data_IF_007362377376
#
_entry.id   IF_007362377376
#
_cell.length_a   1.000
_cell.length_b   1.000
_cell.length_c   1.000
_cell.angle_alpha   90.00
_cell.angle_beta   90.00
_cell.angle_gamma   90.00
#
_symmetry.space_group_name_H-M   'P 1'
#
loop_
_entity.id
_entity.type
_entity.pdbx_description
1 polymer ?
#
# COMPACT_ATOMS: atom_id res chain seq x y z
N UNK A 1 -28.90 28.63 -6.46
CA UNK A 1 -28.63 27.34 -6.47
C UNK A 1 -27.34 26.74 -6.21
N UNK A 2 -27.27 26.72 -4.75
CA UNK A 2 -26.01 26.53 -3.61
C UNK A 2 -25.23 25.57 -4.38
N UNK A 3 -24.25 25.16 -4.76
CA UNK A 3 -23.58 23.92 -5.15
C UNK A 3 -22.63 23.29 -4.01
N UNK A 4 -23.15 22.37 -3.21
CA UNK A 4 -22.67 21.83 -2.16
C UNK A 4 -21.44 21.33 -2.66
N UNK A 5 -20.34 21.36 -1.89
CA UNK A 5 -18.99 21.97 -1.62
C UNK A 5 -18.85 20.64 -1.26
N UNK A 6 -18.54 19.62 -2.03
CA UNK A 6 -18.17 18.23 -1.52
C UNK A 6 -16.36 18.51 -1.36
N UNK A 7 -15.63 17.21 0.08
CA UNK A 7 -14.81 17.86 0.28
C UNK A 7 -14.37 16.15 0.53
N UNK A 8 -13.10 15.51 -0.59
CA UNK A 8 -12.95 14.26 0.08
C UNK A 8 -12.19 14.18 0.78
N UNK A 9 -12.24 12.91 2.39
CA UNK A 9 -12.07 13.04 3.51
C UNK A 9 -10.13 12.28 3.36
N UNK A 10 -9.22 12.81 3.98
CA UNK A 10 -7.89 12.53 4.01
C UNK A 10 -7.88 11.72 5.72
N UNK A 11 -6.78 11.16 5.49
CA UNK A 11 -6.26 10.87 6.42
C UNK A 11 -6.62 9.31 7.21
N UNK A 12 -6.73 8.56 8.23
CA UNK A 12 -6.04 7.33 8.64
C UNK A 12 -7.88 6.28 7.98
N UNK A 13 -7.65 5.38 7.58
CA UNK A 13 -8.51 4.43 6.68
C UNK A 13 -8.70 2.97 7.26
N UNK A 14 -9.14 3.08 8.75
CA UNK A 14 -9.13 1.66 9.57
C UNK A 14 -9.66 0.75 8.90
N UNK A 15 -10.78 0.64 8.15
CA UNK A 15 -11.16 -0.41 7.44
C UNK A 15 -10.79 -0.56 6.18
N UNK A 16 -9.33 -0.13 5.61
CA UNK A 16 -8.66 -0.55 4.71
C UNK A 16 -7.45 -1.57 4.93
N UNK A 17 -7.76 -2.97 4.53
CA UNK A 17 -6.91 -3.79 4.80
C UNK A 17 -5.29 -3.46 4.29
N UNK A 18 -4.21 -4.01 5.25
CA UNK A 18 -2.86 -3.82 4.74
C UNK A 18 -2.51 -4.93 3.54
N UNK A 19 -3.72 -5.88 3.56
CA UNK A 19 -3.48 -6.47 2.21
C UNK A 19 -3.72 -5.79 1.04
N UNK A 20 -4.94 -5.28 0.79
CA UNK A 20 -5.26 -4.44 -0.20
C UNK A 20 -4.31 -3.25 -0.30
N UNK A 21 -3.68 -2.87 0.50
CA UNK A 21 -2.67 -1.61 0.40
C UNK A 21 -1.76 -2.41 -0.33
N UNK A 22 -0.99 -3.35 0.33
CA UNK A 22 0.30 -4.20 -0.50
C UNK A 22 -0.09 -4.21 -1.86
N UNK A 23 -1.33 -4.62 -1.96
CA UNK A 23 -1.69 -5.54 -3.34
C UNK A 23 -1.60 -4.01 -4.45
N UNK A 24 -2.52 -2.55 -3.95
CA UNK A 24 -2.00 -1.36 -5.14
C UNK A 24 -0.75 -1.45 -4.92
N UNK A 25 0.16 -1.01 -3.83
CA UNK A 25 1.34 -1.02 -4.01
C UNK A 25 2.27 -1.86 -5.06
N UNK A 26 1.75 -2.79 -4.93
CA UNK A 26 2.64 -3.46 -6.30
C UNK A 26 2.22 -3.43 -7.34
N UNK A 27 1.02 -3.42 -7.33
CA UNK A 27 0.46 -3.21 -8.88
C UNK A 27 0.64 -1.65 -9.03
N UNK A 28 0.88 -0.62 -8.56
CA UNK A 28 1.30 0.81 -8.89
C UNK A 28 3.01 0.12 -9.04
N UNK A 29 3.81 0.13 -8.14
CA UNK A 29 5.11 -0.32 -8.30
C UNK A 29 5.56 -0.92 -10.14
N UNK A 30 5.01 -1.98 -10.50
CA UNK A 30 5.42 -2.74 -11.52
C UNK A 30 4.55 -2.29 -12.63
N UNK A 31 3.67 -1.13 -12.42
CA UNK A 31 3.32 -0.07 -13.71
C UNK A 31 4.33 0.75 -13.68
N UNK A 32 4.68 1.65 -12.87
CA UNK A 32 5.23 2.84 -12.54
C UNK A 32 7.33 2.56 -12.69
N UNK A 33 7.45 1.83 -12.11
CA UNK A 33 8.67 1.34 -12.26
C UNK A 33 9.28 0.08 -12.01
N UNK A 34 8.90 -0.81 -13.59
CA UNK A 34 8.87 -2.62 -13.15
C UNK A 34 10.59 -3.03 -12.74
N UNK A 35 11.46 -2.27 -13.29
CA UNK A 35 12.82 -2.88 -13.34
C UNK A 35 13.42 -1.52 -12.10
N UNK A 36 12.78 -1.63 -11.31
CA UNK A 36 13.60 -1.24 -10.14
C UNK A 36 13.15 -1.99 -8.91
N UNK A 37 14.57 -2.22 -8.22
CA UNK A 37 14.34 -3.22 -6.53
C UNK A 37 13.94 -2.26 -5.77
N UNK A 38 13.65 -0.93 -6.15
CA UNK A 38 13.22 -0.22 -4.46
C UNK A 38 12.24 0.91 -5.37
N UNK A 39 11.85 1.43 -4.37
CA UNK A 39 10.52 2.52 -4.54
C UNK A 39 10.39 3.39 -3.02
N UNK A 40 10.57 4.92 -3.87
CA UNK A 40 11.20 5.60 -2.75
C UNK A 40 9.53 5.78 -1.71
N UNK A 41 9.61 6.48 -0.63
CA UNK A 41 8.06 7.16 -0.15
C UNK A 41 7.58 8.43 -0.36
N UNK A 42 8.14 9.11 -1.45
CA UNK A 42 7.43 10.36 -2.00
C UNK A 42 6.70 9.59 -3.31
N UNK A 43 7.25 9.01 -3.54
CA UNK A 43 6.74 7.70 -5.35
C UNK A 43 5.13 7.35 -4.57
N UNK A 44 5.92 6.53 -3.00
CA UNK A 44 3.87 5.84 -2.85
C UNK A 44 3.21 6.74 -2.13
N UNK A 45 3.35 8.12 -1.72
CA UNK A 45 2.74 8.89 -1.29
C UNK A 45 1.73 9.87 -2.04
N UNK A 46 2.50 10.28 -3.37
CA UNK A 46 2.60 11.34 -3.90
C UNK A 46 2.46 11.09 -5.32
N UNK A 47 3.33 9.90 -5.35
CA UNK A 47 3.10 10.12 -7.31
C UNK A 47 1.33 10.02 -7.47
N UNK A 48 1.61 10.46 -8.81
CA UNK A 48 -0.13 9.94 -10.14
C UNK A 48 0.07 8.46 -9.83
N UNK A 49 -1.83 8.29 -9.33
CA UNK A 49 -1.53 7.09 -9.14
C UNK A 49 -0.93 6.11 -7.86
N UNK A 50 -0.77 6.73 -7.40
CA UNK A 50 -0.01 5.66 -6.18
C UNK A 50 -0.60 5.59 -4.63
N UNK A 51 -0.80 4.52 -4.40
CA UNK A 51 -1.73 3.82 -2.99
C UNK A 51 -2.10 5.18 -2.21
N UNK A 52 -0.96 5.99 -1.67
CA UNK A 52 -1.23 7.19 -1.24
C UNK A 52 -2.06 8.37 -1.25
N UNK A 53 -2.24 8.43 -2.85
CA UNK A 53 -2.81 9.44 -3.34
C UNK A 53 -4.65 8.81 -3.47
N UNK A 54 -4.13 7.52 -3.97
CA UNK A 54 -5.82 6.85 -4.30
C UNK A 54 -6.73 6.62 -2.93
N UNK A 55 -6.11 6.56 -1.75
CA UNK A 55 -6.33 5.97 -0.44
C UNK A 55 -7.02 7.17 0.24
N UNK A 56 -6.53 8.58 -0.30
CA UNK A 56 -6.14 10.07 0.50
C UNK A 56 -5.31 9.46 1.83
N UNK A 57 -4.48 9.13 2.42
CA UNK A 57 -3.80 8.44 3.23
C UNK A 57 -2.54 9.96 3.67
N UNK A 58 -2.65 10.04 5.01
CA UNK A 58 -2.01 10.81 5.56
C UNK A 58 -0.15 9.79 5.62
N UNK A 59 0.74 10.48 5.68
CA UNK A 59 2.21 10.22 5.62
C UNK A 59 2.24 9.16 6.81
N UNK A 60 1.99 9.77 8.33
CA UNK A 60 2.01 8.56 9.49
C UNK A 60 1.00 7.16 9.00
N UNK A 61 0.08 7.25 8.36
CA UNK A 61 -0.70 5.98 8.05
C UNK A 61 -0.08 5.22 7.04
N UNK A 62 0.57 5.53 6.22
CA UNK A 62 1.25 5.22 5.07
C UNK A 62 2.22 4.84 5.80
N UNK A 63 3.17 5.45 6.44
CA UNK A 63 4.43 4.92 7.26
C UNK A 63 3.98 3.68 8.06
N UNK A 64 2.86 3.77 8.94
CA UNK A 64 2.44 2.47 10.02
C UNK A 64 2.09 1.77 8.83
N UNK A 65 1.00 1.56 7.57
CA UNK A 65 1.16 0.20 6.82
C UNK A 65 2.57 -0.06 6.34
N UNK A 66 3.93 0.54 6.00
CA UNK A 66 4.66 0.20 5.67
C UNK A 66 5.66 -0.75 6.35
N UNK A 67 5.52 -0.26 7.66
CA UNK A 67 5.67 -0.78 8.75
C UNK A 67 5.73 -2.39 9.07
N UNK A 68 4.31 -2.45 8.74
CA UNK A 68 3.76 -4.12 8.76
C UNK A 68 3.72 -4.43 7.59
N UNK A 69 4.47 -4.16 6.14
CA UNK A 69 4.27 -4.84 5.00
C UNK A 69 5.63 -5.63 4.72
N UNK A 70 6.34 -6.45 5.28
CA UNK A 70 7.32 -7.34 6.18
C UNK A 70 6.59 -8.58 6.52
N UNK A 71 6.01 -8.13 7.26
CA UNK A 71 5.54 -9.60 8.02
C UNK A 71 4.08 -9.93 6.81
N UNK A 72 3.50 -8.82 6.33
CA UNK A 72 1.89 -9.72 5.41
C UNK A 72 2.67 -9.83 4.02
N UNK A 73 4.09 -9.16 3.73
CA UNK A 73 4.25 -9.76 2.16
C UNK A 73 4.87 -10.95 2.47
N UNK A 74 5.51 -11.71 3.50
CA UNK A 74 6.56 -12.54 3.77
C UNK A 74 7.91 -12.40 3.65
N UNK A 75 8.61 -11.11 4.01
CA UNK A 75 9.96 -10.95 3.82
C UNK A 75 10.49 -10.49 2.09
N UNK A 76 9.32 -10.33 1.55
CA UNK A 76 9.00 -9.90 -0.15
C UNK A 76 9.60 -8.21 -0.61
N UNK A 77 9.33 -7.38 0.63
CA UNK A 77 9.25 -6.12 0.74
C UNK A 77 9.39 -5.96 2.01
N UNK A 78 10.46 -5.04 2.16
CA UNK A 78 11.02 -4.49 3.24
C UNK A 78 10.92 -3.32 3.32
N UNK A 79 10.44 -2.05 4.28
CA UNK A 79 10.48 -0.57 4.42
C UNK A 79 11.89 -0.65 4.94
N UNK A 80 12.53 0.52 4.65
CA UNK A 80 13.54 1.00 5.28
C UNK A 80 14.07 2.80 5.51
N UNK A 81 14.17 3.24 6.79
CA UNK A 81 14.15 4.76 6.68
C UNK A 81 15.26 4.46 7.84
N UNK A 82 16.86 5.04 6.90
CA UNK A 82 17.87 5.10 7.24
C UNK A 82 18.25 6.37 6.83
N UNK A 83 19.00 7.58 7.96
CA UNK A 83 19.66 8.60 7.58
C UNK A 83 18.53 9.59 6.42
N UNK A 84 17.35 9.50 6.82
CA UNK A 84 16.80 10.08 5.73
C UNK A 84 16.28 9.81 4.81
N UNK A 85 16.67 8.95 3.87
CA UNK A 85 16.42 7.68 2.97
C UNK A 85 15.22 6.97 3.43
N UNK A 86 14.28 6.71 2.73
CA UNK A 86 12.96 6.17 2.95
C UNK A 86 12.22 6.12 1.92
N UNK A 87 12.23 4.34 1.77
CA UNK A 87 12.07 3.61 0.57
C UNK A 87 11.57 2.34 1.30
N UNK A 88 10.97 1.58 0.41
CA UNK A 88 10.42 0.05 0.03
C UNK A 88 11.92 -0.77 -1.06
N UNK A 89 12.34 -1.50 -0.01
CA UNK A 89 12.97 -2.75 -0.99
C UNK A 89 12.18 -3.65 -1.54
N UNK A 90 12.45 -4.39 -2.77
CA UNK A 90 11.96 -5.49 -3.22
C UNK A 90 13.19 -6.62 -3.43
N UNK A 91 13.16 -7.97 -2.56
CA UNK A 91 13.88 -8.23 -2.25
C UNK A 91 13.68 -9.50 -3.50
N UNK A 92 12.65 -9.92 -4.22
CA UNK A 92 12.55 -10.46 -6.01
C UNK A 92 11.38 -10.12 -6.39
N UNK A 93 11.81 -10.11 -7.86
CA UNK A 93 10.42 -9.27 -8.79
C UNK A 93 9.37 -10.51 -8.79
N UNK A 94 8.32 -10.04 -7.45
CA UNK A 94 6.88 -11.00 -7.95
C UNK A 94 6.29 -11.02 -8.89
N UNK A 95 5.82 -12.14 -9.23
CA UNK A 95 4.41 -11.79 -10.16
C UNK A 95 3.26 -11.30 -9.08
N UNK A 96 2.33 -10.74 -10.11
CA UNK A 96 1.22 -9.76 -10.13
C UNK A 96 0.28 -11.53 -8.90
N UNK A 97 0.28 -12.36 -9.89
CA UNK A 97 -0.57 -13.46 -9.58
C UNK A 97 0.07 -13.81 -7.92
N UNK A 98 1.45 -14.38 -7.68
CA UNK A 98 1.78 -14.06 -6.24
C UNK A 98 0.80 -13.25 -5.02
N UNK A 99 0.57 -11.78 -5.65
CA UNK A 99 0.21 -11.16 -4.39
C UNK A 99 -1.52 -11.48 -4.07
N UNK A 100 -1.97 -11.82 -5.96
CA UNK A 100 -3.85 -11.88 -5.76
C UNK A 100 -3.93 -13.12 -4.94
N UNK A 101 -3.38 -14.33 -4.54
CA UNK A 101 -3.26 -15.03 -4.28
C UNK A 101 -2.98 -14.70 -2.40
N UNK A 102 -2.24 -14.23 -1.67
CA UNK A 102 -2.54 -13.25 -0.47
C UNK A 102 -3.70 -12.49 -0.44
N UNK A 103 -3.92 -11.40 -1.37
CA UNK A 103 -5.45 -10.95 -1.47
C UNK A 103 -6.80 -11.66 -1.35
N UNK A 104 -6.86 -12.56 -2.30
CA UNK A 104 -7.86 -13.98 -1.80
C UNK A 104 -7.71 -14.44 0.01
N UNK A 105 -6.39 -14.84 -0.07
CA UNK A 105 -6.94 -15.81 1.62
C UNK A 105 -7.20 -14.54 2.35
N UNK A 106 -6.38 -12.99 2.79
CA UNK A 106 -6.90 -12.51 3.45
C UNK A 106 -8.02 -11.73 3.14
N UNK A 107 -8.63 -11.42 1.82
CA UNK A 107 -10.30 -10.94 2.07
C UNK A 107 -11.64 -12.01 3.05
N UNK A 108 -10.82 -13.11 2.30
CA UNK A 108 -11.56 -14.77 2.50
C UNK A 108 -11.76 -14.44 4.11
N UNK A 109 -10.38 -14.33 4.63
CA UNK A 109 -10.25 -14.44 6.43
C UNK A 109 -11.28 -13.09 7.50
N UNK A 110 -10.99 -11.72 6.44
CA UNK A 110 -11.49 -10.76 6.82
C UNK A 110 -13.45 -10.77 6.50
N UNK A 111 -13.85 -11.24 5.73
CA UNK A 111 -15.03 -11.55 5.59
C UNK A 111 -15.75 -12.78 6.74
N UNK A 112 -14.90 -13.77 6.81
CA UNK A 112 -15.39 -14.60 8.20
C UNK A 112 -15.19 -13.37 9.01
N UNK A 113 -14.31 -12.62 9.39
CA UNK A 113 -13.86 -11.93 11.13
C UNK A 113 -15.13 -11.20 11.00
N UNK A 114 -15.59 -10.46 10.18
CA UNK A 114 -16.90 -9.66 10.45
C UNK A 114 -17.65 -10.23 10.44
N UNK A 115 -18.53 -11.62 9.92
CA UNK A 115 -19.68 -12.36 9.84
C UNK A 115 -19.45 -12.93 11.37
N UNK A 116 -18.65 -12.71 12.53
CA UNK A 116 -18.99 -13.35 13.59
C UNK A 116 -19.08 -12.16 14.51
#
# INVERSE_FOLDING_TARGET
MDKQRSRLSRGRKPNLSNAIFLYCLNEFWNNFAPDQATMSFENTAYAPGSPGRVFLLEEDDIVDRLEQLEEISGGALVWSETAGLRQIIRSKKRSIKAEQRILRETLISDCIRMAA
#
